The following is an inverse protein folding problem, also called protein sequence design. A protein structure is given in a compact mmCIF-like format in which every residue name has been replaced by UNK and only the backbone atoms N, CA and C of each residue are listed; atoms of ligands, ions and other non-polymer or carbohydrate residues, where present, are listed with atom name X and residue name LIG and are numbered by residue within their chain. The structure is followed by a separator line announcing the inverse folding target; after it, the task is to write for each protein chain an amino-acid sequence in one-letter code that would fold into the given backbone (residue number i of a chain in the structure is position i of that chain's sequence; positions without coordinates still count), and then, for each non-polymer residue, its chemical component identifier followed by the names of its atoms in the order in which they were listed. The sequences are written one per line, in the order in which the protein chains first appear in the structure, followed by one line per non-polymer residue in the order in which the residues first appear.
data_IF_370461780332
#
_entry.id   IF_370461780332
#
_cell.length_a   1.000
_cell.length_b   1.000
_cell.length_c   1.000
_cell.angle_alpha   90.00
_cell.angle_beta   90.00
_cell.angle_gamma   90.00
#
_symmetry.space_group_name_H-M   'P 1'
#
loop_
_entity.id
_entity.type
_entity.pdbx_description
1 polymer ?
#
# COMPACT_ATOMS: atom_id res chain seq x y z
N UNK A 1 13.68 18.93 1.92
CA UNK A 1 12.74 18.05 1.12
C UNK A 1 12.57 16.49 0.60
N UNK A 2 14.09 16.16 1.01
CA UNK A 2 13.91 14.87 0.53
C UNK A 2 13.36 14.03 1.96
N UNK A 3 13.68 14.51 3.04
CA UNK A 3 12.56 14.24 4.06
C UNK A 3 11.51 14.32 4.39
N UNK A 4 10.12 15.23 3.44
CA UNK A 4 9.00 14.76 3.33
C UNK A 4 8.71 13.73 2.83
N UNK A 5 9.70 13.40 1.76
CA UNK A 5 8.82 12.30 0.38
C UNK A 5 9.36 11.18 0.94
N UNK A 6 10.40 11.18 2.02
CA UNK A 6 10.66 9.95 2.87
C UNK A 6 9.47 9.28 4.06
N UNK A 7 8.83 11.34 4.89
CA UNK A 7 7.60 10.74 5.69
C UNK A 7 6.34 10.40 4.62
N UNK A 8 5.98 10.96 3.41
CA UNK A 8 4.92 10.22 2.95
C UNK A 8 5.30 9.16 2.44
N UNK A 9 6.12 8.52 2.03
CA UNK A 9 6.39 7.71 1.87
C UNK A 9 6.16 6.17 3.29
N UNK A 10 7.17 6.49 4.34
CA UNK A 10 6.28 5.46 5.47
C UNK A 10 4.87 5.86 5.55
N UNK A 11 4.40 6.77 5.47
CA UNK A 11 2.87 6.78 6.10
C UNK A 11 2.07 6.18 4.92
N UNK A 12 2.21 6.17 3.34
CA UNK A 12 1.54 5.44 2.42
C UNK A 12 1.83 4.00 3.08
N UNK A 13 3.45 3.72 3.12
CA UNK A 13 3.37 2.41 3.58
C UNK A 13 2.45 1.71 4.58
N UNK A 14 2.49 2.41 5.93
CA UNK A 14 2.07 2.08 6.79
C UNK A 14 0.01 2.04 6.70
N UNK A 15 -0.09 2.56 5.89
CA UNK A 15 -1.83 2.59 5.08
C UNK A 15 -2.11 1.56 4.94
N UNK A 16 -1.30 1.19 3.75
CA UNK A 16 -0.78 -0.42 3.04
C UNK A 16 -1.03 -1.42 3.84
N UNK A 17 0.19 -1.58 4.98
CA UNK A 17 -0.24 -2.78 5.63
C UNK A 17 -1.15 -2.46 6.52
N UNK A 18 -1.95 -1.76 7.03
CA UNK A 18 -3.54 -1.58 7.93
C UNK A 18 -4.53 -2.04 6.87
N UNK A 19 -4.41 -1.98 5.46
CA UNK A 19 -5.23 -2.08 4.68
C UNK A 19 -5.39 -3.90 4.54
N UNK A 20 -4.28 -3.96 4.43
CA UNK A 20 -4.04 -5.42 3.82
C UNK A 20 -4.43 -6.57 5.32
N UNK A 21 -3.76 -5.92 6.28
CA UNK A 21 -4.04 -6.82 7.65
C UNK A 21 -6.10 -6.62 7.85
N UNK A 22 -6.54 -5.41 7.75
CA UNK A 22 -8.21 -5.06 7.67
C UNK A 22 -8.75 -6.19 6.47
N UNK A 23 -8.03 -6.39 5.47
CA UNK A 23 -8.65 -7.07 4.25
C UNK A 23 -8.30 -8.58 5.16
N UNK A 24 -7.42 -8.96 5.57
CA UNK A 24 -7.86 -10.68 5.99
C UNK A 24 -8.58 -10.51 7.15
N UNK A 25 -9.12 -9.64 7.38
CA UNK A 25 -10.12 -9.91 8.61
C UNK A 25 -11.87 -10.00 8.26
N UNK A 26 -12.30 -10.54 8.86
CA UNK A 26 -13.98 -10.49 7.96
C UNK A 26 -14.11 -9.20 8.96
N UNK A 27 -14.60 -8.31 7.75
CA UNK A 27 -15.03 -6.89 7.88
C UNK A 27 -16.45 -6.54 7.40
N UNK A 28 -17.21 -7.22 7.74
CA UNK A 28 -18.60 -7.03 7.35
C UNK A 28 -19.49 -6.01 7.86
N UNK A 29 -19.33 -5.64 8.97
CA UNK A 29 -20.19 -4.44 9.74
C UNK A 29 -19.60 -3.92 10.74
N UNK A 30 -20.48 -2.98 10.47
CA UNK A 30 -19.86 -1.61 11.74
C UNK A 30 -18.49 -0.88 11.26
N UNK A 31 -17.97 0.43 12.29
CA UNK A 31 -16.67 1.31 11.51
C UNK A 31 -15.57 0.56 11.11
N UNK A 32 -15.29 -0.84 11.20
CA UNK A 32 -14.38 -1.59 10.40
C UNK A 32 -14.75 -1.60 8.83
N UNK A 33 -15.93 -1.78 8.58
CA UNK A 33 -16.34 -1.83 7.41
C UNK A 33 -15.46 -0.20 6.83
N UNK A 34 -16.47 0.95 7.02
CA UNK A 34 -16.46 2.15 6.53
C UNK A 34 -14.81 2.28 6.39
N UNK A 35 -14.26 1.90 7.61
CA UNK A 35 -12.41 2.25 7.50
C UNK A 35 -12.18 1.31 6.62
N UNK A 36 -12.37 0.31 6.23
CA UNK A 36 -11.89 -0.78 5.18
C UNK A 36 -12.08 -0.19 3.62
N UNK A 37 -13.50 0.49 3.38
CA UNK A 37 -13.95 0.82 2.18
C UNK A 37 -13.30 2.19 1.90
N UNK A 38 -12.80 2.79 2.98
CA UNK A 38 -12.19 4.70 2.60
C UNK A 38 -10.87 4.25 2.04
N UNK A 39 -10.13 2.90 2.98
CA UNK A 39 -8.78 2.26 2.95
C UNK A 39 -8.54 1.56 1.05
N UNK A 40 -9.48 0.93 0.99
CA UNK A 40 -9.76 0.50 -0.37
C UNK A 40 -9.94 1.63 -1.63
N UNK A 41 -10.31 2.61 -1.86
CA UNK A 41 -10.42 3.53 -2.37
C UNK A 41 -8.98 4.21 -2.46
N UNK A 42 -8.11 4.26 -1.16
CA UNK A 42 -7.15 4.60 -1.71
C UNK A 42 -5.43 3.69 -2.06
N UNK A 43 -5.66 2.68 -1.30
CA UNK A 43 -4.83 1.78 -1.79
C UNK A 43 -5.07 0.66 -3.24
N UNK A 44 -6.60 0.53 -3.41
CA UNK A 44 -6.76 -0.07 -4.36
C UNK A 44 -5.95 0.52 -5.71
N UNK A 45 -6.50 1.51 -6.32
CA UNK A 45 -6.09 1.56 -7.51
C UNK A 45 -4.08 1.66 -7.76
N UNK A 46 -3.53 1.58 -6.46
CA UNK A 46 -2.03 1.07 -6.61
C UNK A 46 -1.87 -0.30 -6.39
N UNK A 47 -2.65 -0.97 -5.27
CA UNK A 47 -2.46 -2.35 -5.20
C UNK A 47 -2.72 -3.03 -7.00
N UNK A 48 -3.75 -2.73 -7.76
CA UNK A 48 -4.45 -3.18 -8.57
C UNK A 48 -3.27 -3.14 -9.84
N UNK A 49 -2.61 -1.92 -10.00
CA UNK A 49 -1.71 -2.30 -10.93
C UNK A 49 -0.78 -3.73 -10.54
N UNK A 50 -0.74 -4.13 -9.75
CA UNK A 50 -0.47 -5.31 -9.17
C UNK A 50 -0.67 -6.37 -9.03
N UNK A 51 -1.73 -6.27 -8.87
CA UNK A 51 -3.15 -7.39 -8.94
C UNK A 51 -3.09 -8.24 -10.34
N UNK A 52 -3.25 -6.99 -11.64
CA UNK A 52 -2.85 -7.47 -12.78
C UNK A 52 -1.92 -8.03 -13.30
N UNK A 53 -0.48 -8.40 -12.17
CA UNK A 53 0.67 -8.95 -12.96
C UNK A 53 0.33 -10.15 -12.20
N UNK A 54 -0.08 -10.26 -10.77
CA UNK A 54 0.08 -11.11 -9.74
C UNK A 54 -1.41 -12.19 -9.60
N UNK A 55 -1.14 -12.90 -9.83
CA UNK A 55 -2.71 -13.61 -9.79
C UNK A 55 -2.77 -13.94 -8.44
N UNK A 56 -3.95 -13.77 -7.78
CA UNK A 56 -4.63 -13.84 -6.60
C UNK A 56 -4.10 -15.37 -6.01
N UNK A 57 -3.32 -15.99 -5.42
CA UNK A 57 -3.50 -17.18 -4.72
C UNK A 57 -4.63 -17.63 -3.94
N UNK A 58 -5.41 -18.14 -3.87
CA UNK A 58 -6.49 -19.15 -3.25
C UNK A 58 -7.57 -17.79 -2.68
N UNK A 59 -7.81 -16.86 -3.64
CA UNK A 59 -9.18 -16.02 -3.54
C UNK A 59 -8.94 -15.11 -2.77
N UNK A 60 -8.53 -14.97 -1.52
CA UNK A 60 -8.56 -14.19 -0.07
C UNK A 60 -7.08 -13.74 0.29
N UNK A 61 -6.04 -14.07 0.02
CA UNK A 61 -4.49 -13.95 0.20
C UNK A 61 -3.73 -13.04 -0.90
N UNK A 62 -3.94 -11.77 -0.80
CA UNK A 62 -3.13 -10.73 -2.22
C UNK A 62 -1.75 -11.04 -1.46
N UNK A 63 -1.24 -11.97 -2.09
CA UNK A 63 0.71 -11.36 -2.33
C UNK A 63 0.96 -9.76 -2.99
N UNK A 64 -0.05 -9.15 -3.78
CA UNK A 64 0.45 -7.81 -4.07
C UNK A 64 0.70 -6.90 -3.15
N UNK A 65 0.26 -6.67 -1.88
CA UNK A 65 1.07 -5.63 -0.66
C UNK A 65 2.25 -5.77 -0.50
N UNK A 66 3.23 -6.90 -0.88
CA UNK A 66 4.59 -6.95 -0.56
C UNK A 66 5.38 -6.54 -1.57
N UNK A 67 4.83 -6.92 -2.85
CA UNK A 67 5.63 -5.78 -4.26
C UNK A 67 4.76 -5.02 -4.03
N UNK A 68 4.18 -4.15 -3.99
CA UNK A 68 3.42 -3.06 -3.74
C UNK A 68 4.52 -1.88 -2.52
N UNK A 69 4.26 -2.80 -1.43
CA UNK A 69 5.52 -2.13 -0.39
C UNK A 69 6.90 -1.86 -0.64
N UNK A 70 7.57 -3.05 -1.41
CA UNK A 70 8.85 -2.81 -2.04
C UNK A 70 9.05 -2.00 -2.63
N UNK A 71 8.19 -1.38 -3.73
CA UNK A 71 8.52 -0.97 -5.22
C UNK A 71 8.38 0.64 -4.64
N UNK A 72 7.26 1.12 -3.40
CA UNK A 72 7.28 2.49 -2.79
C UNK A 72 8.54 2.44 -2.32
N UNK A 73 8.93 1.48 -1.37
CA UNK A 73 9.88 1.94 -0.49
C UNK A 73 11.08 2.32 -1.11
N UNK A 74 11.53 1.42 -2.24
CA UNK A 74 12.93 1.53 -3.21
C UNK A 74 12.52 3.12 -4.12
N UNK A 75 11.51 3.03 -4.58
CA UNK A 75 10.88 4.12 -5.11
C UNK A 75 10.99 5.50 -4.69
N UNK A 76 10.68 6.05 -3.05
CA UNK A 76 10.67 6.83 -2.33
C UNK A 76 12.11 7.30 -2.08
N UNK A 77 12.77 6.29 -1.48
CA UNK A 77 14.38 5.83 -1.62
C UNK A 77 15.00 6.40 -2.64
N UNK A 78 14.75 6.28 -3.81
CA UNK A 78 15.61 6.14 -5.38
C UNK A 78 15.34 7.75 -5.43
N UNK A 79 13.57 8.35 -5.30
CA UNK A 79 13.81 9.65 -5.89
C UNK A 79 14.02 10.61 -4.53
N UNK A 80 14.09 10.31 -3.50
CA UNK A 80 14.91 11.44 -2.36
C UNK A 80 16.24 11.18 -2.58
N UNK A 81 17.13 10.53 -3.14
CA UNK A 81 18.27 10.21 -3.18
C UNK A 81 18.73 11.36 -4.38
N UNK A 82 17.74 11.05 -5.54
CA UNK A 82 17.91 11.79 -6.67
C UNK A 82 18.04 13.32 -6.25
N UNK A 83 16.61 13.75 -5.80
CA UNK A 83 16.71 15.12 -5.32
C UNK A 83 17.58 15.86 -4.11
N UNK A 84 17.79 14.70 -3.81
CA UNK A 84 19.27 15.42 -2.52
C UNK A 84 20.77 15.16 -3.41
N UNK A 85 20.60 14.99 -4.80
CA UNK A 85 21.52 14.26 -5.19
C UNK A 85 22.46 15.59 -5.91
N UNK A 86 21.88 16.96 -5.95
CA UNK A 86 22.74 17.77 -6.18
C UNK A 86 22.28 18.30 -4.52
#
# INVERSE_FOLDING_TARGET
MSGLILALGEAYSLIIIVYVLLSWLPTDRGILKDVNDVLARVCDPYLNLFKRIVPPIGGMVDISPIFALLILQFGCGLLARLLSGF
#
